data_IF_283669022310
#
_entry.id   IF_283669022310
#
_cell.length_a   1.000
_cell.length_b   1.000
_cell.length_c   1.000
_cell.angle_alpha   90.00
_cell.angle_beta   90.00
_cell.angle_gamma   90.00
#
_symmetry.space_group_name_H-M   'P 1'
#
loop_
_entity.id
_entity.type
_entity.pdbx_description
1 polymer ?
#
# COMPACT_ATOMS: atom_id res chain seq x y z
N UNK A 1 19.42 -8.37 12.83
CA UNK A 1 18.25 -9.69 12.30
C UNK A 1 17.61 -8.45 11.63
N UNK A 2 17.71 -9.38 10.06
CA UNK A 2 16.04 -8.83 9.09
C UNK A 2 14.47 -8.97 9.85
N UNK A 3 13.90 -7.59 10.11
CA UNK A 3 12.34 -8.41 10.37
C UNK A 3 11.93 -9.27 9.49
N UNK A 4 10.86 -10.34 9.82
CA UNK A 4 10.16 -11.04 8.68
C UNK A 4 10.17 -10.19 6.99
N UNK A 5 9.81 -9.00 7.55
CA UNK A 5 9.05 -8.43 6.35
C UNK A 5 10.37 -8.36 5.13
N UNK A 6 11.55 -7.44 6.13
CA UNK A 6 12.79 -7.27 5.21
C UNK A 6 13.32 -8.81 4.73
N UNK A 7 12.84 -9.71 5.10
CA UNK A 7 13.49 -11.20 4.42
C UNK A 7 12.23 -11.32 3.25
N UNK A 8 11.17 -10.66 3.48
CA UNK A 8 10.09 -11.24 2.27
C UNK A 8 10.58 -10.25 1.04
N UNK A 9 10.80 -8.89 1.51
CA UNK A 9 11.43 -7.97 0.46
C UNK A 9 11.99 -8.67 -0.44
N UNK A 10 13.32 -8.95 0.12
CA UNK A 10 14.82 -9.41 -0.27
C UNK A 10 14.19 -10.92 -1.45
N UNK A 11 13.34 -11.78 -0.71
CA UNK A 11 13.00 -12.81 -1.76
C UNK A 11 12.36 -12.23 -2.94
N UNK A 12 11.29 -11.59 -2.92
CA UNK A 12 10.72 -11.00 -3.74
C UNK A 12 11.86 -10.16 -4.64
N UNK A 13 12.57 -9.22 -4.56
CA UNK A 13 13.79 -8.57 -4.75
C UNK A 13 14.47 -9.37 -5.80
N UNK A 14 14.69 -10.75 -5.19
CA UNK A 14 15.73 -11.59 -5.95
C UNK A 14 15.04 -12.35 -7.37
N UNK A 15 13.12 -12.20 -7.03
CA UNK A 15 12.88 -13.04 -8.06
C UNK A 15 12.30 -12.11 -9.17
N UNK A 16 12.69 -10.87 -8.71
CA UNK A 16 12.41 -9.92 -9.64
C UNK A 16 13.06 -9.96 -10.83
N UNK A 17 14.40 -9.76 -10.29
CA UNK A 17 16.15 -9.60 -10.63
C UNK A 17 16.35 -11.34 -11.81
N UNK A 18 15.32 -12.45 -11.25
CA UNK A 18 15.43 -13.60 -11.78
C UNK A 18 14.27 -13.41 -13.17
N UNK A 19 13.30 -12.91 -13.33
CA UNK A 19 12.34 -12.59 -13.97
C UNK A 19 12.63 -11.70 -14.76
N UNK A 20 13.24 -10.54 -14.47
CA UNK A 20 14.02 -9.76 -15.42
C UNK A 20 14.91 -10.35 -16.51
N UNK A 21 15.75 -10.98 -15.95
CA UNK A 21 16.26 -11.31 -17.02
C UNK A 21 16.06 -12.73 -17.38
N UNK A 22 14.85 -13.47 -17.73
CA UNK A 22 14.45 -14.41 -18.52
C UNK A 22 13.92 -13.73 -19.12
N UNK A 23 13.06 -12.01 -19.37
CA UNK A 23 12.25 -11.79 -19.88
C UNK A 23 13.61 -11.27 -20.74
N UNK A 24 14.71 -10.51 -20.25
CA UNK A 24 15.66 -9.90 -21.58
C UNK A 24 16.08 -11.48 -22.31
N UNK A 25 16.82 -12.06 -21.88
CA UNK A 25 16.67 -13.45 -22.99
C UNK A 25 15.91 -14.05 -23.83
N UNK A 26 14.50 -13.84 -23.47
CA UNK A 26 13.31 -14.35 -24.41
C UNK A 26 13.49 -12.88 -25.71
N UNK A 27 13.69 -11.75 -25.27
CA UNK A 27 13.66 -11.01 -26.16
C UNK A 27 15.10 -10.74 -27.36
N UNK A 28 16.02 -11.28 -26.53
CA UNK A 28 17.53 -10.80 -27.11
C UNK A 28 17.76 -12.11 -27.99
N UNK A 29 17.64 -12.88 -27.27
CA UNK A 29 18.42 -14.63 -27.48
C UNK A 29 17.34 -15.30 -28.36
N UNK A 30 16.01 -15.63 -27.86
CA UNK A 30 15.21 -16.53 -28.61
C UNK A 30 14.39 -16.10 -29.66
N UNK A 31 13.97 -14.84 -29.39
CA UNK A 31 12.27 -13.55 -30.10
C UNK A 31 11.54 -14.75 -29.26
N UNK A 32 11.69 -15.08 -28.35
CA UNK A 32 9.87 -15.67 -28.00
C UNK A 32 8.99 -14.86 -27.63
N UNK A 33 8.50 -13.94 -27.99
CA UNK A 33 7.66 -13.15 -27.55
C UNK A 33 6.56 -13.24 -26.81
N UNK A 34 6.02 -14.74 -26.71
CA UNK A 34 5.24 -15.59 -26.10
C UNK A 34 5.36 -15.68 -24.66
N UNK A 35 6.68 -15.88 -24.80
CA UNK A 35 7.57 -16.26 -23.13
C UNK A 35 7.74 -15.09 -22.71
N UNK A 36 8.34 -14.09 -23.22
CA UNK A 36 8.51 -12.67 -23.00
C UNK A 36 7.51 -12.08 -22.43
N UNK A 37 6.03 -12.15 -22.88
CA UNK A 37 4.99 -11.28 -22.34
C UNK A 37 4.20 -12.43 -21.27
N UNK A 38 4.61 -13.71 -21.06
CA UNK A 38 4.64 -14.39 -19.55
C UNK A 38 5.35 -13.80 -18.72
N UNK A 39 6.78 -13.49 -18.56
CA UNK A 39 7.60 -13.18 -18.15
C UNK A 39 7.38 -11.44 -17.29
N UNK A 40 6.67 -10.88 -18.48
CA UNK A 40 6.05 -9.03 -18.02
C UNK A 40 5.10 -9.33 -17.20
N UNK A 41 4.35 -10.56 -17.48
CA UNK A 41 3.25 -10.10 -16.43
C UNK A 41 3.77 -10.63 -15.10
N UNK A 42 4.30 -11.67 -15.55
CA UNK A 42 4.67 -12.45 -13.11
C UNK A 42 6.08 -11.38 -12.45
N UNK A 43 6.38 -10.70 -13.61
CA UNK A 43 7.47 -8.90 -13.39
C UNK A 43 6.33 -8.14 -12.83
N UNK A 44 5.10 -7.66 -14.03
CA UNK A 44 4.23 -6.86 -12.79
C UNK A 44 3.42 -7.18 -11.69
N UNK A 45 3.15 -8.20 -11.29
CA UNK A 45 2.76 -8.75 -9.88
C UNK A 45 3.67 -8.68 -8.89
N UNK A 46 4.91 -9.43 -9.18
CA UNK A 46 6.30 -9.17 -8.06
C UNK A 46 6.76 -7.65 -7.75
N UNK A 47 6.53 -7.29 -8.75
CA UNK A 47 7.16 -5.57 -8.62
C UNK A 47 5.56 -4.50 -7.77
N UNK A 48 4.45 -4.78 -8.21
CA UNK A 48 3.19 -4.10 -7.38
C UNK A 48 3.26 -5.13 -6.11
N UNK A 49 3.97 -6.50 -5.55
CA UNK A 49 3.70 -6.94 -4.04
C UNK A 49 5.04 -6.37 -3.20
N UNK A 50 6.01 -5.88 -4.08
CA UNK A 50 7.37 -4.96 -4.20
C UNK A 50 7.02 -3.75 -3.48
N UNK A 51 5.85 -3.44 -4.01
CA UNK A 51 5.76 -1.63 -3.65
C UNK A 51 4.87 -2.14 -2.84
N UNK A 52 3.73 -2.88 -2.39
CA UNK A 52 3.18 -2.95 -0.90
C UNK A 52 4.09 -3.35 0.25
N UNK A 53 4.86 -4.32 -0.17
CA UNK A 53 5.96 -4.27 1.04
C UNK A 53 6.44 -3.48 1.58
N UNK A 54 7.13 -2.65 0.60
CA UNK A 54 8.03 -1.59 0.67
C UNK A 54 7.64 -0.37 1.37
N UNK A 55 6.13 -0.02 0.62
CA UNK A 55 5.37 0.89 1.75
C UNK A 55 4.94 0.93 3.04
N UNK A 56 4.94 -1.08 3.42
CA UNK A 56 4.49 -1.19 4.30
C UNK A 56 6.18 -0.63 5.45
N UNK A 57 7.00 -1.33 4.84
CA UNK A 57 8.61 -0.83 5.65
C UNK A 57 8.22 0.42 6.04
N UNK A 58 8.65 1.55 5.04
CA UNK A 58 9.10 2.89 4.98
C UNK A 58 7.93 3.56 3.83
N UNK A 59 6.64 4.13 4.01
CA UNK A 59 5.67 4.63 3.30
C UNK A 59 6.18 6.11 2.17
N UNK A 60 7.40 6.58 3.04
CA UNK A 60 7.97 7.47 2.66
C UNK A 60 9.52 7.51 1.27
N UNK A 61 9.01 5.80 1.12
CA UNK A 61 10.34 5.01 0.05
C UNK A 61 10.18 5.54 -1.19
N UNK A 62 8.90 5.54 -1.44
CA UNK A 62 8.78 6.40 -2.93
C UNK A 62 8.83 7.63 -3.03
N UNK A 63 8.52 8.41 -2.53
CA UNK A 63 9.04 10.12 -2.07
C UNK A 63 10.33 10.00 -2.13
N UNK A 64 11.18 8.94 -0.99
CA UNK A 64 12.26 9.40 -1.31
C UNK A 64 13.54 8.74 -2.55
N UNK A 65 12.60 7.96 -3.24
CA UNK A 65 13.05 7.22 -4.43
C UNK A 65 12.94 8.54 -5.35
N UNK A 66 11.55 9.28 -5.42
CA UNK A 66 11.51 10.18 -6.41
C UNK A 66 12.31 11.66 -6.13
N UNK A 67 12.68 11.87 -4.64
CA UNK A 67 13.79 13.10 -4.49
C UNK A 67 15.30 12.60 -4.70
N UNK A 68 15.77 11.44 -4.72
CA UNK A 68 16.71 10.75 -4.90
C UNK A 68 17.28 10.97 -6.36
N UNK A 69 16.01 10.39 -7.21
CA UNK A 69 15.79 10.59 -8.59
C UNK A 69 16.24 12.26 -9.25
N UNK A 70 15.54 12.97 -8.53
CA UNK A 70 15.67 14.50 -8.64
C UNK A 70 16.92 14.79 -8.96
N UNK A 71 17.70 14.58 -7.37
CA UNK A 71 18.68 14.65 -6.74
C UNK A 71 20.12 14.49 -7.76
N UNK A 72 19.68 13.51 -8.16
CA UNK A 72 20.66 12.33 -8.91
C UNK A 72 20.48 12.89 -10.62
N UNK A 73 19.35 13.45 -11.18
CA UNK A 73 18.92 14.22 -12.20
C UNK A 73 19.70 16.03 -12.55
N UNK A 74 19.56 16.23 -11.23
CA UNK A 74 20.14 17.60 -10.98
C UNK A 74 21.70 17.84 -11.22
N UNK A 75 22.41 16.40 -10.34
CA UNK A 75 23.76 16.19 -10.28
C UNK A 75 24.29 16.02 -11.94
N UNK A 76 23.68 14.89 -12.47
CA UNK A 76 24.16 14.88 -14.11
C UNK A 76 23.82 16.09 -14.75
N UNK A 77 22.76 16.91 -15.16
CA UNK A 77 22.66 18.00 -15.80
C UNK A 77 23.56 19.09 -15.15
N UNK A 78 23.97 19.42 -14.32
CA UNK A 78 25.13 20.23 -13.65
C UNK A 78 26.59 19.84 -14.08
N UNK A 79 27.07 18.62 -14.52
CA UNK A 79 27.96 18.40 -14.78
C UNK A 79 27.87 18.08 -16.03
N UNK A 80 26.72 17.94 -16.83
CA UNK A 80 26.12 17.83 -19.04
C UNK A 80 27.02 19.89 -19.30
N UNK A 81 26.16 20.28 -17.94
CA UNK A 81 26.32 21.86 -18.61
C UNK A 81 27.36 22.46 -18.45
N UNK A 82 28.36 22.22 -17.39
CA UNK A 82 29.60 22.19 -16.77
C UNK A 82 30.44 21.78 -18.12
N UNK A 83 30.38 20.82 -18.81
CA UNK A 83 31.16 20.03 -19.93
C UNK A 83 31.01 20.58 -21.00
N UNK A 84 29.16 21.09 -21.37
CA UNK A 84 29.46 21.33 -22.97
C UNK A 84 29.92 23.06 -22.76
N UNK A 85 29.43 23.69 -21.68
CA UNK A 85 29.62 25.21 -21.72
C UNK A 85 30.32 25.94 -20.65
N UNK A 86 31.50 25.56 -20.82
CA UNK A 86 32.63 25.35 -19.58
C UNK A 86 32.50 27.36 -19.48
N UNK A 87 32.78 27.97 -20.53
CA UNK A 87 32.61 29.87 -20.50
C UNK A 87 31.51 30.32 -20.25
N UNK A 88 30.64 30.04 -20.65
CA UNK A 88 29.23 30.09 -19.57
C UNK A 88 28.50 29.44 -18.68
N UNK A 89 29.13 28.78 -18.22
CA UNK A 89 28.53 28.20 -16.81
C UNK A 89 29.29 29.04 -15.90
N UNK A 90 28.61 29.95 -14.82
CA UNK A 90 29.28 31.29 -14.09
C UNK A 90 29.48 29.71 -12.81
N UNK A 91 30.19 30.53 -11.91
CA UNK A 91 29.99 29.79 -10.61
C UNK A 91 28.58 30.27 -9.94
N UNK A 92 28.33 31.23 -10.45
CA UNK A 92 26.69 31.63 -9.75
C UNK A 92 25.52 30.27 -10.25
N UNK A 93 26.07 29.83 -11.26
CA UNK A 93 24.87 29.05 -11.54
C UNK A 93 25.14 27.89 -10.70
N UNK A 94 26.84 27.27 -10.40
CA UNK A 94 26.73 26.07 -9.57
C UNK A 94 25.93 26.08 -8.81
N UNK A 95 26.78 27.74 -7.92
CA UNK A 95 25.70 27.60 -6.53
C UNK A 95 24.49 27.63 -6.58
N UNK A 96 23.87 28.27 -7.89
CA UNK A 96 22.41 27.64 -7.67
C UNK A 96 22.27 26.25 -7.97
N UNK A 97 22.61 25.60 -8.27
CA UNK A 97 22.65 24.22 -8.54
C UNK A 97 22.37 23.30 -7.35
N UNK A 98 23.68 23.31 -7.05
CA UNK A 98 24.30 23.04 -5.39
C UNK A 98 23.34 23.55 -3.93
N UNK A 99 22.87 24.74 -4.48
CA UNK A 99 21.39 24.82 -3.07
C UNK A 99 20.50 24.28 -4.05
N UNK A 100 19.82 23.79 -4.95
CA UNK A 100 18.80 23.04 -5.21
C UNK A 100 18.92 21.86 -4.73
N UNK A 101 20.35 21.46 -4.72
CA UNK A 101 20.40 20.38 -4.72
C UNK A 101 20.53 19.37 -2.70
N UNK A 102 21.31 20.54 -2.08
CA UNK A 102 21.25 20.80 -0.73
C UNK A 102 19.61 20.86 0.09
N UNK A 103 19.10 21.53 -0.61
CA UNK A 103 17.34 21.66 -0.24
C UNK A 103 16.69 20.45 -0.74
N UNK A 104 17.29 19.61 -1.67
CA UNK A 104 16.43 18.11 -1.98
C UNK A 104 16.58 17.87 -0.93
N UNK A 105 17.93 17.11 -0.47
CA UNK A 105 18.62 16.49 0.34
C UNK A 105 18.29 16.78 1.85
N UNK A 106 17.90 17.86 2.26
CA UNK A 106 17.53 18.49 3.66
C UNK A 106 16.00 17.56 3.75
N UNK A 107 15.47 17.90 2.61
CA UNK A 107 13.87 17.48 2.13
C UNK A 107 13.99 16.05 2.27
N UNK A 108 14.76 15.20 1.95
CA UNK A 108 14.84 13.94 1.66
C UNK A 108 15.21 13.95 3.15
N UNK A 109 16.41 14.14 3.61
CA UNK A 109 16.68 13.49 5.26
C UNK A 109 15.44 14.00 6.31
N UNK A 110 14.28 14.54 5.97
CA UNK A 110 13.42 14.87 6.64
C UNK A 110 12.05 14.26 6.74
N UNK A 111 11.87 13.88 5.52
CA UNK A 111 11.27 12.52 4.99
C UNK A 111 11.19 11.52 5.33
N UNK A 112 12.47 10.78 6.07
CA UNK A 112 13.47 9.75 5.89
C UNK A 112 13.49 9.73 7.51
N UNK A 113 13.14 10.95 8.03
CA UNK A 113 12.93 10.98 9.59
C UNK A 113 11.33 11.18 9.99
N UNK A 114 10.67 11.00 8.79
CA UNK A 114 8.98 10.95 9.59
C UNK A 114 8.91 9.82 10.26
N UNK A 115 8.00 9.81 11.23
CA UNK A 115 7.55 8.68 12.03
C UNK A 115 7.16 7.56 10.86
N UNK A 116 7.57 6.51 11.05
CA UNK A 116 6.91 5.22 10.37
C UNK A 116 5.40 5.26 10.85
N UNK A 117 4.31 4.82 9.58
CA UNK A 117 3.57 5.10 9.66
C UNK A 117 2.38 3.74 10.01
N UNK A 118 1.19 3.80 10.75
CA UNK A 118 0.01 3.26 10.73
C UNK A 118 0.67 1.53 10.95
N UNK A 119 0.72 1.64 12.27
CA UNK A 119 0.26 -0.01 12.79
C UNK A 119 -1.06 -0.28 13.11
N UNK A 120 -2.02 -0.96 12.82
CA UNK A 120 -3.23 -1.67 13.12
C UNK A 120 -2.16 -2.84 13.96
N UNK A 121 -2.56 -2.43 15.34
CA UNK A 121 -2.42 -4.02 15.87
C UNK A 121 -2.08 -5.41 15.18
N UNK A 122 -1.78 -6.02 14.60
CA UNK A 122 -2.85 -7.75 14.45
C UNK A 122 -3.21 -8.15 15.04
N UNK A 123 -2.40 -8.05 16.49
CA UNK A 123 -2.56 -8.89 17.66
C UNK A 123 -3.86 -8.25 18.31
N UNK A 124 -4.20 -6.95 18.47
CA UNK A 124 -5.40 -6.34 18.87
C UNK A 124 -6.38 -6.89 17.75
N UNK A 125 -6.59 -6.56 16.59
CA UNK A 125 -7.64 -7.45 16.09
C UNK A 125 -7.93 -8.57 16.08
N UNK A 126 -6.60 -9.50 16.01
CA UNK A 126 -7.14 -10.83 15.97
C UNK A 126 -7.73 -11.09 17.31
N UNK A 127 -7.17 -10.23 18.67
CA UNK A 127 -8.14 -10.54 19.65
C UNK A 127 -9.18 -10.16 19.88
N UNK A 128 -9.74 -9.04 19.17
CA UNK A 128 -10.76 -8.54 19.13
C UNK A 128 -11.86 -9.74 17.85
N UNK A 129 -11.35 -10.18 17.16
CA UNK A 129 -12.17 -11.07 16.37
C UNK A 129 -12.25 -12.71 16.97
N UNK A 130 -11.28 -12.85 17.89
CA UNK A 130 -11.52 -14.08 18.87
C UNK A 130 -12.49 -13.67 20.20
N UNK A 131 -12.17 -12.21 20.88
CA UNK A 131 -13.56 -12.09 21.73
C UNK A 131 -15.17 -12.12 20.76
N UNK A 132 -14.44 -11.79 19.69
CA UNK A 132 -16.05 -12.19 18.48
C UNK A 132 -16.40 -13.32 18.47
N UNK A 133 -15.76 -14.30 18.19
CA UNK A 133 -15.80 -16.02 17.60
C UNK A 133 -16.38 -16.15 19.13
N UNK A 134 -15.57 -16.38 19.96
CA UNK A 134 -16.27 -16.56 21.39
C UNK A 134 -17.38 -15.80 22.06
N UNK A 135 -17.82 -14.76 21.27
CA UNK A 135 -19.20 -14.26 21.69
C UNK A 135 -19.23 -13.19 22.84
N UNK A 136 -17.94 -12.94 23.68
CA UNK A 136 -17.55 -12.21 24.40
C UNK A 136 -17.76 -10.60 24.42
N UNK A 137 -18.36 -10.19 22.89
CA UNK A 137 -18.43 -8.79 22.31
C UNK A 137 -18.77 -9.43 21.21
N UNK A 138 -19.90 -8.47 20.91
CA UNK A 138 -21.21 -8.38 20.20
C UNK A 138 -20.85 -7.41 18.76
N UNK A 139 -20.00 -6.46 18.67
CA UNK A 139 -18.82 -5.82 18.12
C UNK A 139 -18.45 -5.09 18.11
N UNK A 140 -17.44 -4.75 16.84
CA UNK A 140 -16.31 -3.64 17.20
C UNK A 140 -16.30 -2.95 15.55
N UNK A 141 -15.85 -1.50 15.74
CA UNK A 141 -15.91 -0.84 14.16
C UNK A 141 -14.61 -0.71 14.45
N UNK A 142 -13.87 -0.25 13.18
CA UNK A 142 -12.08 0.20 12.50
C UNK A 142 -13.18 1.51 12.06
N UNK A 143 -12.71 2.64 12.97
CA UNK A 143 -12.80 4.18 12.28
C UNK A 143 -11.82 4.23 11.39
N UNK A 144 -12.37 4.70 10.20
CA UNK A 144 -10.61 5.03 9.23
C UNK A 144 -11.06 6.67 8.95
N UNK A 145 -10.43 7.42 9.62
CA UNK A 145 -10.60 8.97 10.00
C UNK A 145 -10.50 9.53 9.11
N UNK A 146 -9.53 9.24 7.83
CA UNK A 146 -8.91 10.08 6.70
C UNK A 146 -10.44 9.94 5.54
N UNK A 147 -10.68 8.40 5.76
CA UNK A 147 -11.43 7.97 4.63
C UNK A 147 -12.77 8.03 4.86
N UNK A 148 -13.52 8.86 6.01
CA UNK A 148 -14.86 9.16 6.47
C UNK A 148 -15.69 7.75 6.09
N UNK A 149 -14.86 6.73 6.45
CA UNK A 149 -15.14 5.56 6.36
C UNK A 149 -15.02 4.37 7.53
N UNK A 150 -16.42 3.83 7.90
CA UNK A 150 -15.95 2.76 9.30
C UNK A 150 -16.45 1.17 8.42
N UNK A 151 -15.96 0.21 8.92
CA UNK A 151 -15.70 -1.03 8.90
C UNK A 151 -16.63 -1.90 10.44
N UNK A 152 -17.46 -2.33 10.35
CA UNK A 152 -18.35 -3.32 11.21
C UNK A 152 -17.85 -4.55 11.10
N UNK A 153 -17.48 -4.58 12.67
CA UNK A 153 -17.72 -6.00 12.54
C UNK A 153 -18.31 -6.68 13.50
N UNK A 154 -19.57 -7.26 13.40
CA UNK A 154 -20.27 -7.92 14.18
C UNK A 154 -20.78 -9.43 13.83
N UNK A 155 -21.48 -10.21 14.78
CA UNK A 155 -21.86 -11.23 14.74
C UNK A 155 -23.33 -11.86 15.48
N UNK A 156 -23.86 -12.19 14.22
CA UNK A 156 -25.66 -12.44 14.10
C UNK A 156 -25.57 -13.59 14.17
N UNK A 157 -26.34 -14.30 15.05
CA UNK A 157 -26.94 -16.05 14.63
C UNK A 157 -25.91 -16.60 14.15
N UNK A 158 -24.42 -16.75 14.86
CA UNK A 158 -23.27 -17.22 14.31
C UNK A 158 -22.69 -17.13 13.06
N UNK A 159 -23.59 -16.33 12.45
CA UNK A 159 -22.48 -15.29 10.93
C UNK A 159 -22.01 -14.07 11.69
N UNK A 160 -20.36 -13.91 10.92
CA UNK A 160 -19.68 -12.93 10.98
C UNK A 160 -20.49 -11.48 9.82
N UNK A 161 -20.96 -10.63 10.42
CA UNK A 161 -20.79 -9.66 9.40
C UNK A 161 -19.99 -8.71 9.23
N UNK A 162 -19.41 -8.13 8.07
CA UNK A 162 -18.31 -7.03 7.63
C UNK A 162 -18.91 -6.44 7.12
N UNK A 163 -19.58 -5.16 7.37
CA UNK A 163 -20.37 -4.29 7.01
C UNK A 163 -19.25 -2.78 6.68
N UNK A 164 -19.07 -2.34 5.33
CA UNK A 164 -18.51 -0.93 5.40
C UNK A 164 -19.08 0.45 4.71
N UNK A 165 -19.05 0.99 5.83
CA UNK A 165 -20.11 2.64 5.38
C UNK A 165 -19.43 3.59 5.97
N UNK A 166 -19.43 4.79 5.04
CA UNK A 166 -19.12 5.77 5.43
C UNK A 166 -19.44 6.83 6.49
N UNK A 167 -18.59 7.65 6.96
CA UNK A 167 -19.16 7.91 8.71
C UNK A 167 -19.87 9.35 8.81
N UNK A 168 -20.38 9.65 7.59
CA UNK A 168 -21.28 10.86 7.37
C UNK A 168 -22.10 9.87 6.69
N UNK A 169 -23.88 10.08 7.49
CA UNK A 169 -25.12 9.63 6.97
C UNK A 169 -25.31 10.94 6.16
N UNK A 170 -25.23 11.32 4.72
CA UNK A 170 -25.55 11.75 3.87
C UNK A 170 -27.06 10.78 2.84
N UNK A 171 -27.71 12.21 2.52
CA UNK A 171 -29.26 11.55 2.37
C UNK A 171 -29.37 11.23 0.82
N UNK A 172 -28.27 10.31 0.41
CA UNK A 172 -27.96 9.74 -0.66
C UNK A 172 -27.10 8.86 -0.67
N UNK A 173 -27.87 7.47 -1.65
CA UNK A 173 -26.69 6.36 -2.18
C UNK A 173 -24.93 6.68 -1.73
N UNK A 174 -24.14 6.23 -0.84
CA UNK A 174 -23.08 6.54 -0.79
C UNK A 174 -21.91 6.56 -2.11
N UNK A 175 -21.86 7.77 -2.62
CA UNK A 175 -20.92 7.13 -3.88
C UNK A 175 -19.39 6.85 -4.11
N UNK A 176 -19.18 6.55 -2.61
CA UNK A 176 -17.40 5.93 -2.15
C UNK A 176 -17.31 4.80 -3.07
N UNK A 177 -17.99 4.08 -3.56
CA UNK A 177 -17.92 2.49 -4.09
C UNK A 177 -18.26 2.78 -5.77
N UNK A 178 -18.85 3.31 -6.32
CA UNK A 178 -18.79 3.66 -7.58
C UNK A 178 -17.76 2.98 -8.81
N UNK A 179 -16.57 3.84 -7.86
CA UNK A 179 -15.27 3.78 -8.53
C UNK A 179 -14.62 2.59 -7.49
N UNK A 180 -15.26 1.94 -6.94
CA UNK A 180 -14.42 0.93 -6.34
C UNK A 180 -15.18 -0.60 -6.13
N UNK A 181 -16.13 -0.25 -6.74
CA UNK A 181 -17.02 -1.62 -6.22
C UNK A 181 -16.74 -2.47 -7.05
N UNK A 182 -15.46 -2.68 -8.21
CA UNK A 182 -15.51 -3.66 -9.07
C UNK A 182 -14.26 -4.79 -8.22
N UNK A 183 -13.40 -3.70 -7.43
CA UNK A 183 -12.59 -4.38 -6.00
C UNK A 183 -13.29 -5.22 -5.00
N UNK A 184 -14.28 -4.70 -4.36
CA UNK A 184 -15.17 -5.21 -3.33
C UNK A 184 -16.33 -6.20 -4.04
N UNK A 185 -16.75 -6.23 -4.97
CA UNK A 185 -17.50 -7.60 -5.57
C UNK A 185 -16.71 -8.74 -5.73
N UNK A 186 -15.16 -8.32 -6.04
CA UNK A 186 -14.27 -9.44 -6.56
C UNK A 186 -13.78 -9.65 -5.12
N UNK A 187 -14.21 -9.44 -4.14
CA UNK A 187 -13.87 -9.98 -2.65
C UNK A 187 -15.19 -10.60 -1.92
N UNK A 188 -16.61 -10.19 -2.75
CA UNK A 188 -17.33 -11.26 -2.23
C UNK A 188 -18.04 -10.21 -1.48
N UNK A 189 -18.08 -9.05 -1.84
CA UNK A 189 -19.13 -7.83 -1.04
C UNK A 189 -20.44 -7.70 -1.74
N UNK A 190 -21.65 -7.43 -1.20
CA UNK A 190 -22.59 -7.34 -1.68
C UNK A 190 -23.01 -5.65 -1.50
N UNK A 191 -23.64 -5.27 -2.47
CA UNK A 191 -23.62 -3.76 -2.26
C UNK A 191 -25.30 -3.50 -1.05
N UNK A 192 -25.31 -2.32 -0.02
CA UNK A 192 -26.36 -2.38 0.31
C UNK A 192 -26.85 -0.57 0.32
N UNK A 193 -27.92 -0.30 1.11
CA UNK A 193 -28.10 0.96 0.62
C UNK A 193 -27.02 1.72 1.58
N UNK A 194 -26.06 1.48 2.37
CA UNK A 194 -25.65 2.58 3.49
C UNK A 194 -24.39 2.16 3.04
N UNK A 195 -24.14 1.33 1.65
CA UNK A 195 -22.36 0.79 1.78
C UNK A 195 -21.96 -0.69 1.13
N UNK A 196 -21.55 -1.64 1.63
CA UNK A 196 -21.44 -2.70 1.46
C UNK A 196 -21.23 -3.77 2.10
N UNK A 197 -21.74 -5.21 2.16
CA UNK A 197 -21.87 -5.86 3.47
C UNK A 197 -20.97 -7.29 2.69
N UNK A 198 -20.62 -8.24 3.61
CA UNK A 198 -19.67 -9.40 3.24
C UNK A 198 -20.33 -10.41 4.37
N UNK A 199 -20.64 -11.19 4.39
CA UNK A 199 -20.99 -12.66 5.31
C UNK A 199 -20.35 -13.55 5.19
N UNK A 200 -19.80 -14.36 6.71
CA UNK A 200 -19.34 -15.21 7.46
C UNK A 200 -20.02 -16.14 7.53
N UNK A 201 -20.79 -17.28 6.87
CA UNK A 201 -21.46 -18.41 7.37
C UNK A 201 -20.67 -19.10 8.39
N UNK A 202 -21.32 -19.13 10.18
CA UNK A 202 -20.29 -20.72 10.87
C UNK A 202 -19.10 -19.53 11.23
N UNK A 203 -18.87 -18.24 11.32
CA UNK A 203 -17.69 -17.78 12.04
C UNK A 203 -17.56 -18.04 13.43
N UNK A 204 -16.05 -18.47 13.00
CA UNK A 204 -15.43 -18.76 14.22
C UNK A 204 -13.85 -18.87 14.50
N UNK A 205 -13.22 -19.11 15.10
CA UNK A 205 -11.48 -18.73 15.49
C UNK A 205 -10.71 -19.20 14.28
N UNK A 206 -10.66 -20.39 13.81
CA UNK A 206 -10.26 -20.73 12.63
C UNK A 206 -10.05 -19.63 11.20
N UNK A 207 -11.30 -18.94 11.21
CA UNK A 207 -11.27 -18.23 9.83
C UNK A 207 -10.95 -16.53 10.20
N UNK A 208 -10.61 -16.23 11.40
CA UNK A 208 -9.63 -15.42 11.79
C UNK A 208 -8.63 -14.79 10.25
N UNK A 209 -7.61 -15.99 10.23
CA UNK A 209 -6.88 -15.57 9.23
C UNK A 209 -6.82 -14.93 8.20
N UNK A 210 -8.00 -15.90 7.73
CA UNK A 210 -9.06 -15.02 6.15
C UNK A 210 -9.68 -13.83 6.42
N UNK A 211 -10.36 -13.46 7.45
CA UNK A 211 -10.35 -12.05 7.59
C UNK A 211 -10.04 -11.05 7.58
N UNK A 212 -8.27 -11.73 8.19
CA UNK A 212 -7.63 -10.28 8.06
C UNK A 212 -6.71 -10.29 7.05
N UNK A 213 -7.10 -10.98 5.86
CA UNK A 213 -6.51 -11.12 4.76
C UNK A 213 -7.29 -10.38 3.85
N UNK A 214 -8.48 -10.97 4.16
CA UNK A 214 -9.73 -9.65 3.45
C UNK A 214 -9.52 -8.28 4.27
N UNK A 215 -10.00 -8.02 5.21
CA UNK A 215 -9.39 -6.62 5.86
C UNK A 215 -8.00 -5.80 4.87
N UNK A 216 -7.20 -6.63 5.24
CA UNK A 216 -5.80 -6.38 4.78
C UNK A 216 -6.13 -5.88 2.96
N UNK A 217 -6.42 -6.67 2.28
CA UNK A 217 -7.22 -6.24 1.02
C UNK A 217 -8.23 -5.31 0.78
N UNK A 218 -8.89 -4.96 1.54
CA UNK A 218 -10.03 -3.70 1.53
C UNK A 218 -9.27 -2.30 1.77
N UNK A 219 -8.50 -2.21 3.06
CA UNK A 219 -7.59 -1.51 3.30
C UNK A 219 -6.46 -1.04 2.67
N UNK A 220 -6.25 -1.77 1.81
CA UNK A 220 -4.71 -1.25 0.99
C UNK A 220 -5.03 -1.09 -0.43
N UNK A 221 -6.16 -2.12 -1.24
CA UNK A 221 -6.47 -2.57 -2.56
C UNK A 221 -7.59 -2.03 -3.11
N UNK A 222 -8.73 -1.59 -2.30
CA UNK A 222 -9.88 -0.68 -2.21
C UNK A 222 -9.69 0.96 -1.34
N UNK A 223 -9.77 1.11 -0.53
CA UNK A 223 -9.55 2.05 0.21
C UNK A 223 -7.98 2.65 -0.26
N UNK A 224 -7.02 2.07 -0.35
CA UNK A 224 -5.76 2.87 -0.91
C UNK A 224 -5.03 3.58 0.38
N UNK A 225 -5.40 2.89 1.20
CA UNK A 225 -4.62 2.88 2.82
C UNK A 225 -3.01 3.02 2.37
N UNK A 226 -2.79 4.38 2.85
CA UNK A 226 -1.29 4.90 2.91
C UNK A 226 -1.03 4.78 4.41
N UNK A 227 0.13 4.57 5.09
CA UNK A 227 0.38 4.89 6.42
C UNK A 227 0.55 6.44 6.41
N UNK A 228 0.09 6.87 7.71
CA UNK A 228 -0.16 7.89 8.37
C UNK A 228 -1.41 8.26 8.59
N UNK A 229 -2.34 7.33 8.25
CA UNK A 229 -4.03 7.89 8.81
C UNK A 229 -4.13 6.94 9.97
N UNK A 230 -4.86 7.51 10.75
CA UNK A 230 -5.72 7.37 12.33
C UNK A 230 -6.73 5.94 11.48
N UNK A 231 -6.88 5.39 12.48
CA UNK A 231 -7.79 3.99 12.73
C UNK A 231 -8.31 4.46 14.23
N UNK A 232 -9.43 4.74 14.76
CA UNK A 232 -9.83 4.35 16.01
C UNK A 232 -10.72 3.37 15.83
N UNK A 233 -10.45 2.22 16.93
CA UNK A 233 -11.11 0.81 17.50
C UNK A 233 -12.32 1.25 18.50
N UNK A 234 -13.07 0.75 18.12
CA UNK A 234 -14.68 1.02 18.98
C UNK A 234 -14.83 -0.23 19.34
N UNK A 235 -15.42 -0.67 20.88
CA UNK A 235 -15.59 -1.58 21.11
C UNK A 235 -17.45 -1.79 21.67
N UNK A 236 -17.80 -2.05 21.41
CA UNK A 236 -19.77 -2.17 21.59
C UNK A 236 -20.36 -3.14 21.66
#
# INVERSE_FOLDING_TARGET
MKSELQMLIAELEAEAELLQKELDQCLTDDKNYKAAHRFQKCLGLVNTKLKVLRHLENTNIEKGKELEWKIETLKNLMAELKQQFPTAFSQEMEIKYQNKINALEAYKQEYENKPLPFHMDGEVLYTLLGRLASNEIKKFTLQLEKYDAHIYFSKVNGELRIEVSTAEYYLGPVNLFQNKWNGLAGMGFTPTEEGALLLFPFFDQTMIPSILEILSRLLYDVLGAQGGNTAKIVVG
#
